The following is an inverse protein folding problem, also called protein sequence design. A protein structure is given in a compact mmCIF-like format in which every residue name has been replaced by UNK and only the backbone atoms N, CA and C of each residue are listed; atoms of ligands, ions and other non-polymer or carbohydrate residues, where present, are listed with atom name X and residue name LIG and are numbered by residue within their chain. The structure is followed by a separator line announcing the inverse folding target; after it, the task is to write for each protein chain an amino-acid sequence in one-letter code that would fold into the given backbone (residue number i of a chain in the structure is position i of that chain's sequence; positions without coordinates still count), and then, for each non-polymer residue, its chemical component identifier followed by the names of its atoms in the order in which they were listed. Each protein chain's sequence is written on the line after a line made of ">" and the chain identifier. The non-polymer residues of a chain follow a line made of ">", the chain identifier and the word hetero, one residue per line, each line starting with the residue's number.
data_IF_864862710775
#
_entry.id   IF_864862710775
#
_cell.length_a   1.000
_cell.length_b   1.000
_cell.length_c   1.000
_cell.angle_alpha   90.00
_cell.angle_beta   90.00
_cell.angle_gamma   90.00
#
_symmetry.space_group_name_H-M   'P 1'
#
loop_
_entity.id
_entity.type
_entity.pdbx_description
1 polymer ?
#
# COMPACT_ATOMS: atom_id res chain seq x y z
N UNK A 1 -0.24 7.30 -9.65
CA UNK A 1 0.13 6.36 -8.62
C UNK A 1 1.39 5.63 -9.13
N UNK A 2 2.65 6.13 -9.18
CA UNK A 2 3.12 5.41 -10.41
C UNK A 2 4.79 5.69 -9.07
N UNK A 3 4.56 4.74 -7.66
CA UNK A 3 5.67 4.30 -6.59
C UNK A 3 6.63 3.48 -7.06
N UNK A 4 7.75 4.01 -6.63
CA UNK A 4 8.84 3.29 -7.02
C UNK A 4 9.88 2.45 -5.77
N UNK A 5 9.62 0.83 -5.94
CA UNK A 5 10.38 0.25 -4.69
C UNK A 5 11.76 -0.09 -5.35
N UNK A 6 13.67 0.18 -4.83
CA UNK A 6 14.37 -0.09 -5.21
C UNK A 6 14.96 -1.17 -4.33
N UNK A 7 15.59 -2.19 -5.12
CA UNK A 7 16.00 -3.36 -4.64
C UNK A 7 17.63 -3.28 -4.33
N UNK A 8 17.71 -3.53 -3.35
CA UNK A 8 19.11 -3.68 -2.71
C UNK A 8 20.04 -5.10 -3.68
N UNK A 9 21.26 -4.56 -3.94
CA UNK A 9 22.22 -5.55 -5.03
C UNK A 9 21.98 -6.77 -4.01
N UNK A 10 21.63 -7.30 -2.63
CA UNK A 10 22.33 -8.68 -2.22
C UNK A 10 20.77 -9.03 -2.39
N UNK A 11 19.95 -7.85 -3.01
CA UNK A 11 18.73 -9.28 -3.53
C UNK A 11 18.17 -9.35 -5.02
N UNK A 12 19.17 -8.83 -5.62
CA UNK A 12 19.30 -8.84 -6.99
C UNK A 12 19.60 -8.11 -7.60
N UNK A 13 19.02 -7.02 -7.22
CA UNK A 13 18.71 -5.37 -7.33
C UNK A 13 17.45 -5.31 -8.45
N UNK A 14 17.66 -4.05 -8.67
CA UNK A 14 16.43 -3.66 -9.89
C UNK A 14 15.21 -2.85 -9.02
N UNK A 15 13.62 -2.55 -9.73
CA UNK A 15 12.92 -1.94 -9.04
C UNK A 15 11.28 -2.47 -9.45
N UNK A 16 10.54 -2.39 -8.21
CA UNK A 16 9.45 -2.69 -8.83
C UNK A 16 8.73 -1.22 -9.09
N UNK A 17 7.28 -1.08 -10.01
CA UNK A 17 7.13 0.09 -10.26
C UNK A 17 5.39 -0.55 -10.30
N UNK A 18 4.76 0.02 -9.09
CA UNK A 18 3.45 0.14 -8.54
C UNK A 18 2.55 1.15 -9.19
N UNK A 19 1.15 0.44 -10.05
CA UNK A 19 0.74 1.67 -10.31
C UNK A 19 -0.82 1.57 -10.15
N UNK A 20 -2.05 2.08 -10.20
CA UNK A 20 -3.27 1.94 -10.46
C UNK A 20 -3.39 1.22 -11.35
N UNK A 21 -4.27 -0.09 -10.45
CA UNK A 21 -4.42 -1.50 -10.79
C UNK A 21 -4.98 -1.37 -12.13
N UNK A 22 -4.36 -2.25 -13.28
CA UNK A 22 -5.39 -2.66 -14.37
C UNK A 22 -5.08 -3.84 -14.64
N UNK A 23 -6.77 -4.37 -14.49
CA UNK A 23 -6.64 -5.75 -15.08
C UNK A 23 -6.78 -6.55 -13.54
N UNK A 24 -6.10 -7.59 -13.62
CA UNK A 24 -5.28 -8.88 -12.16
C UNK A 24 -3.99 -8.27 -12.17
N UNK A 25 -3.02 -6.68 -12.53
CA UNK A 25 -2.11 -6.33 -11.90
C UNK A 25 -2.03 -5.17 -11.08
N UNK A 26 -1.00 -5.02 -10.39
CA UNK A 26 -1.19 -3.38 -9.37
C UNK A 26 0.21 -3.24 -9.17
N UNK A 27 1.12 -4.29 -9.87
CA UNK A 27 2.99 -3.64 -9.95
C UNK A 27 3.54 -4.26 -11.28
N UNK A 28 4.43 -4.14 -11.16
CA UNK A 28 5.96 -4.96 -12.43
C UNK A 28 7.16 -4.49 -11.47
N UNK A 29 7.98 -5.80 -11.98
CA UNK A 29 9.26 -5.82 -11.68
C UNK A 29 10.06 -5.47 -12.37
N UNK A 30 11.29 -4.43 -12.64
CA UNK A 30 12.22 -4.33 -13.89
C UNK A 30 13.72 -4.32 -13.31
N UNK A 31 13.82 -5.49 -13.53
CA UNK A 31 15.31 -5.74 -12.86
C UNK A 31 16.39 -5.15 -13.91
N UNK A 32 16.38 -4.39 -14.82
CA UNK A 32 17.13 -3.52 -15.68
C UNK A 32 17.45 -2.32 -14.34
N UNK A 33 16.58 -1.82 -13.78
CA UNK A 33 16.06 -0.56 -13.41
C UNK A 33 16.59 -0.75 -11.96
N UNK A 34 18.17 0.38 -11.98
CA UNK A 34 18.42 0.65 -10.59
C UNK A 34 18.89 1.99 -10.16
N UNK A 35 18.25 2.66 -11.07
CA UNK A 35 18.49 4.39 -11.11
C UNK A 35 17.68 5.02 -10.52
N UNK A 36 17.61 5.55 -9.65
CA UNK A 36 16.73 6.38 -9.41
C UNK A 36 15.44 7.51 -10.17
N UNK A 37 14.67 7.77 -10.46
CA UNK A 37 13.90 8.98 -11.39
C UNK A 37 14.85 10.26 -11.09
N UNK A 38 14.94 11.39 -11.68
CA UNK A 38 15.59 12.62 -11.83
C UNK A 38 14.86 13.39 -12.45
N UNK A 39 13.48 13.25 -12.81
CA UNK A 39 12.80 14.68 -13.67
C UNK A 39 11.52 14.54 -12.90
N UNK A 40 11.50 15.59 -11.97
CA UNK A 40 10.29 15.87 -10.70
C UNK A 40 10.51 15.77 -9.98
N UNK A 41 9.89 15.87 -8.36
CA UNK A 41 10.33 15.56 -7.35
C UNK A 41 9.47 14.68 -6.73
N UNK A 42 10.16 14.10 -5.67
CA UNK A 42 9.82 12.66 -5.42
C UNK A 42 10.49 13.01 -3.75
N UNK A 43 9.50 12.32 -3.17
CA UNK A 43 9.71 11.77 -1.48
C UNK A 43 10.34 10.31 -1.25
N UNK A 44 11.67 10.53 -0.56
CA UNK A 44 12.25 9.11 -0.65
C UNK A 44 12.37 8.55 0.97
N UNK A 45 11.63 7.35 1.33
CA UNK A 45 11.15 6.71 2.75
C UNK A 45 12.08 5.38 2.71
N UNK A 46 12.18 4.85 4.08
CA UNK A 46 12.38 3.93 4.42
C UNK A 46 11.37 2.60 3.93
N UNK A 47 11.71 1.42 3.20
CA UNK A 47 10.86 0.34 2.85
C UNK A 47 11.12 -0.31 4.04
N UNK A 48 9.33 -0.19 4.76
CA UNK A 48 8.80 -1.04 5.58
C UNK A 48 8.47 -2.13 5.61
N UNK A 49 9.31 -3.42 6.07
CA UNK A 49 9.01 -4.75 5.78
C UNK A 49 7.68 -4.98 6.97
N UNK A 50 6.63 -4.96 5.49
CA UNK A 50 5.27 -5.83 6.10
C UNK A 50 4.77 -7.31 6.07
N UNK A 51 4.61 -8.13 6.60
CA UNK A 51 3.38 -9.48 6.27
C UNK A 51 2.94 -9.36 4.67
N UNK A 52 3.30 -8.68 3.50
CA UNK A 52 2.18 -8.77 2.64
C UNK A 52 1.52 -8.25 2.31
N UNK A 53 0.91 -7.79 3.57
CA UNK A 53 -0.41 -7.01 3.43
C UNK A 53 -0.27 -5.50 3.84
N UNK A 54 -1.48 -4.85 3.27
CA UNK A 54 -1.72 -3.23 3.77
C UNK A 54 -2.68 -3.10 4.80
N UNK A 55 -2.88 -2.70 5.81
CA UNK A 55 -3.61 -2.62 6.09
C UNK A 55 -4.81 -0.78 5.97
N UNK A 56 -6.30 -0.90 5.42
CA UNK A 56 -6.63 0.35 4.70
C UNK A 56 -7.48 0.50 5.95
N UNK A 57 -7.61 1.62 6.39
CA UNK A 57 -8.62 2.15 7.25
C UNK A 57 -9.55 3.04 6.43
N UNK A 58 -10.43 3.04 7.09
CA UNK A 58 -11.59 3.85 6.76
C UNK A 58 -12.74 4.56 8.21
N UNK A 59 -12.57 5.73 8.04
CA UNK A 59 -13.04 6.86 8.90
C UNK A 59 -14.90 6.87 8.98
N UNK A 60 -15.21 6.82 9.64
CA UNK A 60 -16.54 8.00 9.32
C UNK A 60 -16.92 8.60 10.70
N UNK A 61 -16.08 10.11 10.47
CA UNK A 61 -15.91 10.71 11.84
C UNK A 61 -15.00 10.51 12.66
N UNK A 62 -14.80 10.63 14.03
CA UNK A 62 -13.58 10.53 14.86
C UNK A 62 -13.60 9.64 15.49
N UNK A 63 -14.89 8.83 16.16
CA UNK A 63 -15.11 7.61 16.90
C UNK A 63 -15.09 6.18 16.07
N UNK A 64 -15.36 6.44 14.34
CA UNK A 64 -15.55 5.31 14.00
C UNK A 64 -14.46 5.14 12.88
N UNK A 65 -13.71 3.46 12.71
CA UNK A 65 -12.95 3.55 12.19
C UNK A 65 -13.76 1.93 11.93
N UNK A 66 -13.43 1.50 10.13
CA UNK A 66 -13.19 0.12 9.97
C UNK A 66 -11.79 -0.04 8.88
N UNK A 67 -11.79 -1.30 9.41
CA UNK A 67 -10.47 -1.65 8.99
C UNK A 67 -10.02 -3.20 8.35
N UNK A 68 -9.00 -3.31 7.06
CA UNK A 68 -9.42 -4.51 6.60
C UNK A 68 -8.05 -4.34 5.88
N UNK A 69 -7.49 -5.67 5.59
CA UNK A 69 -6.39 -5.83 5.04
C UNK A 69 -6.56 -5.97 3.61
N UNK A 70 -4.91 -6.12 2.90
CA UNK A 70 -5.46 -6.58 1.39
C UNK A 70 -3.78 -6.66 1.22
N UNK A 71 -3.45 -7.91 0.05
CA UNK A 71 -2.17 -8.42 -0.60
C UNK A 71 -1.61 -6.76 -0.78
N UNK A 72 -0.55 -6.51 -0.18
CA UNK A 72 0.49 -5.52 -0.70
C UNK A 72 0.71 -5.46 -2.43
N UNK A 73 0.76 -4.75 -3.31
CA UNK A 73 1.21 -4.56 -4.61
C UNK A 73 2.31 -4.87 -4.77
N UNK A 74 3.13 -4.96 -3.53
CA UNK A 74 5.24 -5.24 -3.23
C UNK A 74 5.60 -6.03 -3.53
N UNK A 75 4.36 -7.46 -3.24
CA UNK A 75 4.51 -8.80 -3.15
C UNK A 75 4.76 -9.03 -4.85
N UNK A 76 3.94 -9.60 -5.27
CA UNK A 76 4.15 -10.09 -7.17
C UNK A 76 3.18 -9.42 -7.97
N UNK A 77 2.35 -8.21 -7.31
CA UNK A 77 1.68 -7.52 -8.14
C UNK A 77 0.27 -8.01 -8.90
N UNK A 78 0.06 -9.17 -8.25
CA UNK A 78 -1.12 -10.02 -9.09
C UNK A 78 -2.13 -10.03 -7.93
N UNK A 79 -2.91 -9.19 -8.14
CA UNK A 79 -3.97 -8.74 -7.58
C UNK A 79 -5.39 -10.40 -7.13
N UNK A 80 -5.37 -10.49 -5.75
CA UNK A 80 -5.80 -11.55 -5.24
C UNK A 80 -7.60 -11.58 -5.79
N UNK A 81 -8.44 -12.47 -6.31
CA UNK A 81 -10.13 -12.11 -6.59
C UNK A 81 -10.38 -13.46 -5.70
N UNK A 82 -11.80 -13.18 -5.51
CA UNK A 82 -12.62 -14.23 -5.02
C UNK A 82 -13.13 -14.78 -6.19
N UNK A 83 -13.97 -16.01 -6.22
CA UNK A 83 -14.44 -16.18 -7.05
C UNK A 83 -16.15 -15.41 -7.99
N UNK A 84 -16.09 -14.52 -7.11
CA UNK A 84 -16.97 -13.18 -7.37
C UNK A 84 -16.48 -12.18 -8.17
N UNK A 85 -14.83 -12.28 -8.27
CA UNK A 85 -14.30 -11.72 -9.09
C UNK A 85 -14.09 -9.79 -8.32
N UNK A 86 -14.59 -10.24 -7.09
CA UNK A 86 -13.98 -9.05 -5.89
C UNK A 86 -12.27 -9.29 -5.50
N UNK A 87 -11.73 -8.19 -5.17
CA UNK A 87 -10.52 -7.83 -4.41
C UNK A 87 -11.00 -8.68 -3.35
N UNK A 88 -9.89 -9.86 -2.86
CA UNK A 88 -9.73 -10.67 -1.68
C UNK A 88 -9.36 -9.55 -0.53
N UNK A 89 -10.12 -9.44 0.88
CA UNK A 89 -9.87 -8.67 1.72
C UNK A 89 -10.15 -9.51 2.73
N UNK A 90 -8.97 -9.17 3.80
CA UNK A 90 -8.88 -10.02 5.35
C UNK A 90 -9.39 -8.29 6.82
N UNK A 91 -10.55 -9.55 7.48
CA UNK A 91 -10.52 -8.59 8.82
C UNK A 91 -9.73 -7.99 10.12
N UNK A 92 -9.56 -6.89 9.42
CA UNK A 92 -8.07 -6.39 10.78
C UNK A 92 -9.12 -5.49 11.86
N UNK A 93 -9.00 -6.23 13.29
CA UNK A 93 -9.46 -5.24 14.29
C UNK A 93 -8.15 -4.42 14.74
N UNK A 94 -8.28 -3.19 14.59
CA UNK A 94 -7.36 -2.04 15.40
C UNK A 94 -6.93 -2.20 16.50
N UNK A 95 -5.99 -2.34 16.92
CA UNK A 95 -5.49 -1.95 18.20
C UNK A 95 -5.59 -0.40 18.80
N UNK A 96 -5.60 -0.40 20.14
CA UNK A 96 -6.42 1.22 20.62
C UNK A 96 -5.07 2.57 20.00
N UNK A 97 -4.07 2.00 20.05
CA UNK A 97 -2.67 2.97 19.67
C UNK A 97 -3.73 3.22 17.56
N UNK A 98 -3.71 2.15 17.24
CA UNK A 98 -3.88 2.48 15.76
C UNK A 98 -5.23 3.03 15.79
N UNK A 99 -6.55 2.60 16.00
CA UNK A 99 -7.83 3.93 16.40
C UNK A 99 -7.15 5.40 17.00
N UNK A 100 -6.58 5.36 17.88
CA UNK A 100 -6.03 6.60 18.33
C UNK A 100 -5.54 7.57 17.29
N UNK A 101 -4.69 6.90 16.19
CA UNK A 101 -3.85 7.24 15.08
C UNK A 101 -5.01 7.70 14.18
N UNK A 102 -5.90 6.99 14.18
CA UNK A 102 -7.53 6.58 12.87
C UNK A 102 -8.04 8.52 13.24
N UNK A 103 -8.69 8.48 14.67
CA UNK A 103 -8.75 9.59 14.65
C UNK A 103 -8.36 10.63 15.01
N UNK A 104 -6.91 10.95 15.33
CA UNK A 104 -6.27 11.99 14.35
C UNK A 104 -6.05 12.54 13.70
N UNK A 105 -5.97 11.50 12.80
CA UNK A 105 -5.91 11.73 10.73
C UNK A 105 -7.18 12.15 10.61
N UNK A 106 -8.39 11.87 11.11
CA UNK A 106 -9.96 12.06 10.92
C UNK A 106 -9.71 13.52 11.24
N UNK A 107 -9.58 14.17 12.55
CA UNK A 107 -9.72 15.28 12.59
C UNK A 107 -8.47 16.47 12.25
N UNK A 108 -7.20 16.00 11.84
CA UNK A 108 -6.14 16.77 11.48
C UNK A 108 -6.37 17.39 9.91
N UNK A 109 -7.03 16.08 8.94
CA UNK A 109 -7.28 16.54 8.05
C UNK A 109 -8.98 16.88 7.73
N UNK A 110 -9.58 17.23 8.88
CA UNK A 110 -11.14 17.46 8.93
C UNK A 110 -11.71 16.71 8.21
N UNK A 111 -11.88 15.09 7.76
CA UNK A 111 -12.50 14.48 6.95
C UNK A 111 -14.12 14.25 7.56
N UNK A 112 -14.81 15.29 6.74
CA UNK A 112 -16.18 15.25 6.94
C UNK A 112 -17.17 14.06 6.54
N UNK A 113 -18.31 13.99 7.07
CA UNK A 113 -18.82 12.93 7.04
C UNK A 113 -20.31 13.36 5.83
#
# INVERSE_FOLDING_TARGET
>A
HSIMIYYPSSAGGGMKELFRKVGNRSSEFHPEVRRVRREGSYIYEEFMPTGGTDVKVYTVGPEYAHAEARKSPVVDGVVMRNPDGKEVRYPVLLTPAEKQMAREVCIAFRQAV
#
